data_IF_494583606426
#
_entry.id   IF_494583606426
#
_cell.length_a   1.000
_cell.length_b   1.000
_cell.length_c   1.000
_cell.angle_alpha   90.00
_cell.angle_beta   90.00
_cell.angle_gamma   90.00
#
_symmetry.space_group_name_H-M   'P 1'
#
loop_
_entity.id
_entity.type
_entity.pdbx_description
1 polymer ?
#
# COMPACT_ATOMS: atom_id res chain seq x y z
N UNK A 1 -13.46 -39.01 7.14
CA UNK A 1 -13.63 -37.77 7.81
C UNK A 1 -13.87 -36.81 6.99
N UNK A 2 -12.95 -36.64 5.49
CA UNK A 2 -13.03 -35.68 4.80
C UNK A 2 -13.91 -35.58 3.78
N UNK A 3 -14.56 -36.51 3.37
CA UNK A 3 -16.39 -36.35 2.37
C UNK A 3 -17.49 -35.33 3.20
N UNK A 4 -17.46 -35.84 4.60
CA UNK A 4 -18.31 -34.96 5.52
C UNK A 4 -18.25 -33.50 5.34
N UNK A 5 -16.58 -32.97 5.22
CA UNK A 5 -16.28 -31.37 5.61
C UNK A 5 -15.85 -30.49 4.50
N UNK A 6 -16.24 -31.16 3.00
CA UNK A 6 -16.20 -30.33 2.02
C UNK A 6 -16.68 -29.40 1.82
N UNK A 7 -18.05 -29.59 2.50
CA UNK A 7 -18.92 -28.46 1.92
C UNK A 7 -18.72 -27.15 2.84
N UNK A 8 -17.89 -27.49 4.50
CA UNK A 8 -17.55 -26.01 4.78
C UNK A 8 -15.89 -25.28 4.50
N UNK A 9 -14.91 -26.13 3.58
CA UNK A 9 -13.68 -25.86 2.94
C UNK A 9 -14.20 -25.50 1.71
N UNK A 10 -15.35 -25.43 1.10
CA UNK A 10 -15.91 -24.83 -0.18
C UNK A 10 -16.23 -23.32 0.59
N UNK A 11 -16.91 -23.47 1.41
CA UNK A 11 -17.35 -21.61 1.67
C UNK A 11 -15.90 -21.10 2.59
N UNK A 12 -14.89 -21.23 2.60
CA UNK A 12 -13.55 -20.83 3.06
C UNK A 12 -12.84 -20.33 2.48
N UNK A 13 -12.80 -21.27 1.16
CA UNK A 13 -11.98 -21.20 -0.24
C UNK A 13 -12.52 -20.21 -0.91
N UNK A 14 -13.86 -20.12 -0.82
CA UNK A 14 -14.31 -18.59 -1.61
C UNK A 14 -14.37 -17.65 -0.89
N UNK A 15 -14.16 -17.45 0.14
CA UNK A 15 -14.33 -16.54 0.94
C UNK A 15 -12.46 -15.97 0.36
N UNK A 16 -11.11 -16.87 1.16
CA UNK A 16 -9.89 -16.91 0.40
C UNK A 16 -9.90 -16.20 -1.10
N UNK A 17 -10.47 -16.72 -1.80
CA UNK A 17 -10.70 -15.72 -3.20
C UNK A 17 -11.22 -14.76 -3.39
N UNK A 18 -12.11 -14.52 -2.76
CA UNK A 18 -12.77 -12.97 -2.95
C UNK A 18 -11.48 -11.98 -2.11
N UNK A 19 -11.09 -12.24 -1.01
CA UNK A 19 -10.50 -11.56 0.11
C UNK A 19 -9.07 -11.83 -1.23
N UNK A 20 -8.53 -12.16 -1.72
CA UNK A 20 -7.25 -12.16 -2.90
C UNK A 20 -8.01 -11.71 -3.58
N UNK A 21 -8.59 -11.65 -4.08
CA UNK A 21 -9.20 -10.74 -5.32
C UNK A 21 -8.94 -9.35 -4.86
N UNK A 22 -9.65 -8.98 -3.70
CA UNK A 22 -10.06 -7.48 -3.30
C UNK A 22 -8.29 -6.99 -3.34
N UNK A 23 -7.58 -8.04 -2.57
CA UNK A 23 -6.47 -7.36 -2.08
C UNK A 23 -5.33 -7.07 -3.89
N UNK A 24 -6.00 -7.96 -4.92
CA UNK A 24 -5.08 -7.39 -6.46
C UNK A 24 -5.89 -6.27 -6.69
N UNK A 25 -7.13 -5.75 -6.33
CA UNK A 25 -7.77 -4.93 -6.53
C UNK A 25 -7.53 -3.29 -5.98
N UNK A 26 -7.21 -3.83 -4.58
CA UNK A 26 -6.53 -2.55 -4.16
C UNK A 26 -5.08 -2.29 -4.18
N UNK A 27 -4.16 -3.14 -4.55
CA UNK A 27 -2.71 -2.76 -4.34
C UNK A 27 -2.25 -2.41 -5.93
N UNK A 28 -2.35 -1.54 -6.49
CA UNK A 28 -2.19 -0.85 -7.97
C UNK A 28 -0.61 -0.71 -7.81
N UNK A 29 -0.14 0.07 -9.40
CA UNK A 29 1.03 0.47 -9.37
C UNK A 29 1.59 1.21 -8.92
N UNK A 30 1.11 2.31 -8.25
CA UNK A 30 1.85 3.13 -7.26
C UNK A 30 2.19 2.17 -5.56
N UNK A 31 1.15 1.82 -5.47
CA UNK A 31 1.56 0.47 -4.05
C UNK A 31 2.49 -0.21 -3.98
N UNK A 32 2.50 -0.87 -5.40
CA UNK A 32 3.61 -1.78 -5.55
C UNK A 32 5.05 -1.25 -5.59
N UNK A 33 5.01 -0.23 -6.40
CA UNK A 33 6.33 0.55 -6.70
C UNK A 33 6.74 0.42 -5.32
N UNK A 34 6.06 1.47 -4.42
CA UNK A 34 6.71 1.72 -3.18
C UNK A 34 6.77 1.21 -2.06
N UNK A 35 5.94 -0.26 -2.40
CA UNK A 35 5.40 -1.08 -1.80
C UNK A 35 5.78 -2.49 -1.38
N UNK A 36 5.99 -2.81 -2.46
CA UNK A 36 6.59 -3.85 -3.35
C UNK A 36 6.23 -5.64 -1.81
N UNK A 37 6.69 -5.29 -0.75
CA UNK A 37 6.25 -6.38 0.43
C UNK A 37 4.41 -6.18 0.69
N UNK A 38 3.62 -5.48 0.19
CA UNK A 38 2.55 -5.24 0.95
C UNK A 38 1.50 -6.43 0.62
N UNK A 39 1.61 -6.79 -0.71
CA UNK A 39 0.95 -7.95 -1.43
C UNK A 39 1.44 -9.31 -0.50
N UNK A 40 2.79 -9.69 -0.04
CA UNK A 40 2.94 -11.03 0.32
C UNK A 40 2.71 -10.93 1.41
N UNK A 41 2.76 -9.95 2.55
CA UNK A 41 2.24 -9.39 3.61
C UNK A 41 0.63 -9.70 4.39
N UNK A 42 0.18 -9.10 3.32
CA UNK A 42 -1.51 -9.09 3.23
C UNK A 42 -1.99 -10.75 3.03
N UNK A 43 -1.41 -10.80 2.20
CA UNK A 43 -1.87 -12.55 1.72
C UNK A 43 -1.56 -13.33 2.82
N UNK A 44 -0.47 -13.31 3.46
CA UNK A 44 -0.10 -14.19 4.84
C UNK A 44 -1.18 -13.87 6.18
N UNK A 45 -1.81 -12.35 6.09
CA UNK A 45 -3.19 -12.46 6.97
C UNK A 45 -4.04 -12.69 6.60
N UNK A 46 -4.62 -13.00 5.51
CA UNK A 46 -5.37 -13.27 4.42
C UNK A 46 -5.97 -15.17 4.97
N UNK A 47 -4.26 -15.85 4.93
CA UNK A 47 -4.18 -17.02 5.35
C UNK A 47 -4.75 -17.07 6.88
N UNK A 48 -3.92 -16.58 7.78
CA UNK A 48 -4.26 -16.16 9.54
C UNK A 48 -5.51 -16.63 9.55
N UNK A 49 -6.29 -15.13 9.24
CA UNK A 49 -7.64 -15.26 8.90
C UNK A 49 -8.52 -16.60 8.08
N UNK A 50 -8.10 -16.96 7.51
CA UNK A 50 -8.74 -18.50 6.58
C UNK A 50 -8.61 -19.63 7.73
N UNK A 51 -7.28 -19.50 7.93
CA UNK A 51 -7.39 -20.81 9.20
C UNK A 51 -8.00 -20.69 10.65
N UNK A 52 -8.21 -19.28 11.22
CA UNK A 52 -9.15 -18.85 12.03
C UNK A 52 -10.50 -19.10 12.06
N UNK A 53 -11.36 -18.49 10.45
CA UNK A 53 -12.17 -19.56 10.33
C UNK A 53 -12.81 -20.88 10.37
N UNK A 54 -11.76 -21.69 9.90
CA UNK A 54 -11.34 -23.11 9.69
C UNK A 54 -11.70 -23.34 11.18
N UNK A 55 -10.96 -23.20 12.10
CA UNK A 55 -11.11 -23.45 13.60
C UNK A 55 -12.78 -23.44 14.10
N UNK A 56 -12.89 -21.77 13.87
CA UNK A 56 -14.26 -21.14 14.75
C UNK A 56 -15.10 -22.27 13.78
N UNK A 57 -15.09 -23.00 12.09
CA UNK A 57 -15.77 -23.20 11.54
C UNK A 57 -16.03 -25.37 12.58
N UNK A 58 -14.72 -25.71 12.37
CA UNK A 58 -14.49 -26.82 13.40
C UNK A 58 -15.30 -26.79 14.73
N UNK A 59 -15.23 -25.87 15.27
CA UNK A 59 -15.90 -26.30 16.85
C UNK A 59 -17.27 -25.73 16.70
N UNK A 60 -18.10 -25.17 15.74
CA UNK A 60 -19.20 -24.62 15.56
C UNK A 60 -19.94 -26.02 14.88
N UNK A 61 -19.23 -25.84 13.99
CA UNK A 61 -20.09 -27.66 13.37
C UNK A 61 -19.99 -28.86 14.58
N UNK A 62 -19.00 -28.93 15.57
CA UNK A 62 -18.99 -30.00 16.55
C UNK A 62 -20.30 -29.97 17.56
N UNK A 63 -20.46 -28.37 18.01
CA UNK A 63 -21.89 -28.08 18.63
C UNK A 63 -22.64 -28.79 18.07
N UNK A 64 -22.94 -27.82 16.75
CA UNK A 64 -24.33 -27.98 16.22
C UNK A 64 -24.73 -29.82 15.69
N UNK A 65 -23.74 -30.60 15.25
CA UNK A 65 -23.93 -31.73 15.79
C UNK A 65 -24.54 -32.71 16.54
N UNK A 66 -24.26 -32.25 17.63
CA UNK A 66 -24.69 -32.66 19.29
C UNK A 66 -26.14 -32.36 19.41
N UNK A 67 -26.71 -31.45 19.00
CA UNK A 67 -27.93 -30.81 18.52
C UNK A 67 -28.56 -31.19 17.64
N UNK A 68 -28.21 -32.38 16.59
CA UNK A 68 -28.86 -32.33 15.45
C UNK A 68 -29.72 -31.75 14.75
N UNK A 69 -28.72 -30.14 14.56
CA UNK A 69 -29.21 -29.11 13.40
C UNK A 69 -29.14 -29.91 12.07
N UNK A 70 -30.46 -29.00 11.24
CA UNK A 70 -30.25 -29.71 10.01
C UNK A 70 -28.74 -29.02 8.97
N UNK A 71 -28.50 -29.84 8.32
CA UNK A 71 -27.52 -29.34 7.56
C UNK A 71 -27.18 -28.17 6.77
N UNK A 72 -28.62 -27.44 6.45
CA UNK A 72 -28.77 -25.86 5.86
C UNK A 72 -28.81 -25.49 6.86
N UNK A 73 -29.16 -25.25 7.76
CA UNK A 73 -28.98 -24.07 8.92
C UNK A 73 -27.48 -24.09 9.53
N UNK A 74 -26.51 -25.58 9.47
CA UNK A 74 -24.85 -25.42 9.54
C UNK A 74 -24.22 -24.45 9.04
N UNK A 75 -24.51 -25.10 7.06
CA UNK A 75 -23.80 -24.19 6.35
C UNK A 75 -24.10 -22.67 6.28
N UNK A 76 -25.20 -22.31 6.89
CA UNK A 76 -25.67 -20.72 6.50
C UNK A 76 -25.10 -19.92 8.13
N UNK A 77 -25.06 -20.94 9.23
CA UNK A 77 -24.20 -20.03 9.79
C UNK A 77 -22.84 -20.72 9.43
N UNK A 78 -21.94 -21.14 9.39
CA UNK A 78 -20.38 -21.41 9.03
C UNK A 78 -20.37 -20.05 7.88
N UNK A 79 -20.93 -20.06 7.00
CA UNK A 79 -21.01 -18.85 6.15
C UNK A 79 -21.13 -17.37 7.01
N UNK A 80 -21.97 -17.07 8.06
CA UNK A 80 -22.08 -15.88 8.67
C UNK A 80 -20.80 -15.31 9.26
N UNK A 81 -20.01 -16.64 9.91
CA UNK A 81 -18.98 -16.83 11.10
C UNK A 81 -18.05 -16.90 9.89
N UNK A 82 -17.84 -17.26 8.81
CA UNK A 82 -16.71 -16.85 7.78
C UNK A 82 -16.65 -15.35 7.78
N UNK A 83 -17.73 -14.58 7.46
CA UNK A 83 -18.02 -12.93 6.79
C UNK A 83 -17.92 -12.49 7.81
N UNK A 84 -18.06 -12.66 8.88
CA UNK A 84 -17.75 -11.78 10.43
C UNK A 84 -16.67 -11.68 10.64
N UNK A 85 -15.48 -13.30 10.81
CA UNK A 85 -14.05 -12.70 11.09
C UNK A 85 -13.39 -12.31 10.21
N UNK A 86 -13.74 -12.42 8.89
CA UNK A 86 -13.22 -11.35 7.90
C UNK A 86 -13.70 -10.36 7.72
N UNK A 87 -14.75 -9.84 8.37
CA UNK A 87 -15.01 -8.46 7.96
C UNK A 87 -14.22 -7.33 7.88
N UNK A 88 -13.17 -7.30 9.36
CA UNK A 88 -11.75 -6.15 9.31
C UNK A 88 -11.07 -6.31 7.94
N UNK A 89 -10.81 -7.23 7.49
CA UNK A 89 -10.35 -7.23 6.14
C UNK A 89 -11.29 -7.14 4.49
N UNK A 90 -12.23 -7.27 4.44
CA UNK A 90 -13.47 -6.65 3.74
C UNK A 90 -12.99 -5.19 3.92
N UNK A 91 -13.72 -5.03 5.14
CA UNK A 91 -14.03 -3.17 5.28
C UNK A 91 -12.74 -2.36 5.22
N UNK A 92 -11.20 -2.46 5.24
CA UNK A 92 -9.60 -2.53 5.43
C UNK A 92 -9.54 -2.26 3.87
N UNK A 93 -9.83 -3.49 2.99
CA UNK A 93 -9.41 -3.41 1.97
C UNK A 93 -10.55 -2.52 0.65
N UNK A 94 -11.58 -3.00 0.99
CA UNK A 94 -12.46 -1.86 0.35
C UNK A 94 -12.46 -0.38 0.51
N UNK A 95 -11.99 0.00 1.39
CA UNK A 95 -11.96 1.48 1.97
C UNK A 95 -10.57 1.56 1.35
N UNK A 96 -9.17 0.99 1.15
CA UNK A 96 -8.44 1.31 0.16
C UNK A 96 -8.77 1.17 -1.45
N UNK A 97 -9.10 0.65 -1.53
CA UNK A 97 -9.81 0.49 -3.26
C UNK A 97 -10.72 1.99 -3.45
N UNK A 98 -11.28 2.49 -2.02
CA UNK A 98 -12.35 3.62 -2.69
C UNK A 98 -11.27 4.58 -2.29
N UNK A 99 -10.25 4.97 -1.87
CA UNK A 99 -9.64 6.08 -1.66
C UNK A 99 -8.20 5.74 -2.88
N UNK A 100 -7.68 4.64 -3.60
CA UNK A 100 -7.06 4.71 -4.39
C UNK A 100 -7.21 4.51 -6.07
N UNK A 101 -8.18 4.02 -6.28
CA UNK A 101 -8.70 4.01 -7.45
C UNK A 101 -9.90 4.64 -7.68
N UNK A 102 -10.80 5.53 -6.88
CA UNK A 102 -12.01 5.97 -6.99
C UNK A 102 -11.60 7.60 -6.77
N UNK A 103 -11.09 8.20 -5.15
CA UNK A 103 -10.74 9.14 -5.19
C UNK A 103 -9.78 10.05 -5.25
N UNK A 104 -8.34 8.95 -5.37
CA UNK A 104 -7.00 9.00 -5.94
C UNK A 104 -6.91 8.39 -7.48
N UNK A 105 -7.98 8.00 -8.33
CA UNK A 105 -7.49 7.50 -9.01
C UNK A 105 -6.91 8.07 -10.36
N UNK A 106 -7.34 9.47 -11.10
CA UNK A 106 -7.02 10.36 -11.35
C UNK A 106 -5.48 10.90 -11.64
N UNK A 107 -5.13 11.03 -10.48
CA UNK A 107 -3.85 11.65 -10.02
C UNK A 107 -2.69 10.52 -9.47
N UNK A 108 -3.36 9.07 -9.20
CA UNK A 108 -2.77 8.02 -9.28
C UNK A 108 -2.10 7.64 -10.79
N UNK A 109 -3.30 7.44 -11.64
CA UNK A 109 -2.77 7.27 -12.79
C UNK A 109 -1.83 8.74 -13.70
N UNK A 110 -1.68 9.77 -13.24
CA UNK A 110 -0.93 10.81 -13.84
C UNK A 110 0.91 10.33 -13.09
N UNK A 111 0.90 10.07 -11.81
CA UNK A 111 2.09 9.20 -11.09
C UNK A 111 2.37 8.25 -11.76
N UNK A 112 1.76 7.44 -12.27
CA UNK A 112 2.02 5.94 -12.80
C UNK A 112 2.49 6.67 -14.29
N UNK A 113 2.30 7.18 -15.21
CA UNK A 113 3.20 7.56 -16.35
C UNK A 113 4.23 8.57 -16.16
N UNK A 114 4.75 9.30 -14.86
CA UNK A 114 5.79 10.11 -14.93
C UNK A 114 7.07 8.81 -13.81
N UNK A 115 6.30 8.13 -13.60
CA UNK A 115 7.34 7.26 -12.59
C UNK A 115 8.18 6.12 -13.15
N UNK A 116 9.27 6.46 -13.49
CA UNK A 116 10.36 5.64 -14.29
C UNK A 116 11.28 4.77 -12.90
N UNK A 117 11.92 3.62 -13.57
CA UNK A 117 13.08 3.44 -13.14
C UNK A 117 13.94 3.81 -13.15
N UNK A 118 15.01 4.26 -12.16
CA UNK A 118 16.25 4.85 -11.89
C UNK A 118 17.61 4.29 -12.17
N UNK A 119 18.18 4.86 -12.92
CA UNK A 119 19.92 4.53 -13.54
C UNK A 119 20.91 4.36 -12.34
N UNK A 120 20.80 3.23 -11.20
CA UNK A 120 21.95 3.84 -10.47
C UNK A 120 22.24 2.69 -9.85
N UNK A 121 21.28 2.18 -8.21
CA UNK A 121 21.05 0.62 -7.87
C UNK A 121 20.63 0.30 -8.59
N UNK A 122 20.33 -1.76 -7.84
CA UNK A 122 19.61 -2.33 -8.26
C UNK A 122 18.33 -2.38 -8.44
N UNK A 123 17.68 -1.68 -7.79
CA UNK A 123 16.37 -1.05 -7.68
C UNK A 123 16.57 0.39 -7.31
N UNK A 124 15.26 1.08 -7.90
CA UNK A 124 15.16 2.48 -7.78
C UNK A 124 13.82 2.88 -8.92
N UNK A 125 12.99 4.41 -8.44
CA UNK A 125 12.56 4.93 -9.04
C UNK A 125 12.88 6.23 -9.38
N UNK A 126 12.39 7.20 -10.57
CA UNK A 126 12.52 8.50 -10.23
C UNK A 126 11.00 8.99 -10.86
N UNK A 127 11.31 10.32 -10.83
CA UNK A 127 10.09 10.77 -11.67
C UNK A 127 10.57 12.03 -11.32
N UNK A 128 9.58 12.86 -12.76
CA UNK A 128 10.20 14.53 -13.02
C UNK A 128 8.49 15.40 -12.94
N UNK A 129 8.89 16.70 -12.37
CA UNK A 129 7.92 17.24 -12.90
C UNK A 129 6.44 16.87 -11.90
N UNK A 130 6.29 16.60 -11.06
CA UNK A 130 5.67 16.08 -9.99
C UNK A 130 4.70 17.29 -9.74
N UNK A 131 3.15 17.59 -9.00
CA UNK A 131 2.42 18.51 -8.26
C UNK A 131 2.82 17.97 -7.34
N UNK A 132 2.30 19.23 -5.79
CA UNK A 132 2.37 18.86 -4.44
C UNK A 132 1.76 17.35 -4.09
N UNK A 133 0.83 17.55 -4.98
CA UNK A 133 -0.01 15.85 -4.23
C UNK A 133 -0.06 14.78 -5.31
N UNK A 134 0.74 15.35 -6.16
CA UNK A 134 1.19 13.59 -6.64
C UNK A 134 2.16 13.18 -5.61
N UNK A 135 3.26 14.16 -5.72
CA UNK A 135 4.49 13.92 -4.25
C UNK A 135 3.88 13.74 -2.94
N UNK A 136 3.07 14.08 -2.40
CA UNK A 136 2.29 13.73 -1.20
C UNK A 136 1.82 12.18 -1.27
N UNK A 137 1.27 11.63 -2.40
CA UNK A 137 0.70 10.49 -2.46
C UNK A 137 1.93 9.62 -2.27
N UNK A 138 3.03 9.77 -3.24
CA UNK A 138 4.32 8.73 -2.86
C UNK A 138 4.28 8.77 -1.47
N UNK A 139 4.83 10.42 -0.77
CA UNK A 139 5.33 10.30 0.92
C UNK A 139 4.31 9.24 2.37
N UNK A 140 3.47 8.59 1.61
CA UNK A 140 2.25 8.13 2.41
C UNK A 140 2.68 6.92 2.56
N UNK A 141 3.48 6.31 1.56
CA UNK A 141 3.91 5.07 1.17
C UNK A 141 5.57 4.79 1.53
N UNK A 142 6.22 6.02 1.56
CA UNK A 142 7.94 6.21 1.78
C UNK A 142 8.48 7.07 2.65
N UNK A 143 9.14 7.18 3.24
CA UNK A 143 9.72 7.59 4.09
C UNK A 143 10.44 9.42 3.43
N UNK A 144 10.36 9.61 2.19
CA UNK A 144 10.62 11.11 1.62
C UNK A 144 10.05 11.74 2.47
N UNK A 145 10.60 12.98 2.39
CA UNK A 145 10.61 14.02 3.01
C UNK A 145 9.27 15.13 2.92
N UNK A 146 9.07 15.28 3.64
CA UNK A 146 7.49 16.28 3.04
C UNK A 146 7.95 17.43 2.84
N UNK A 147 7.39 17.98 1.71
CA UNK A 147 7.37 19.28 1.25
C UNK A 147 6.08 20.25 1.81
N UNK A 148 7.33 21.56 1.48
CA UNK A 148 5.59 22.65 2.00
C UNK A 148 4.34 22.63 0.32
N UNK A 149 3.25 22.73 0.91
CA UNK A 149 2.14 22.74 -0.06
C UNK A 149 2.41 23.65 -1.66
N UNK A 150 3.47 24.77 -1.29
CA UNK A 150 3.75 25.11 -2.35
C UNK A 150 4.51 25.46 -3.23
N UNK A 151 5.16 23.92 -3.00
CA UNK A 151 6.21 23.16 -3.95
C UNK A 151 5.62 22.88 -5.32
N UNK A 152 6.30 23.18 -6.67
CA UNK A 152 6.28 22.48 -7.43
C UNK A 152 7.17 22.25 -8.95
N UNK A 153 7.26 21.88 -9.60
CA UNK A 153 8.16 20.99 -10.49
C UNK A 153 8.88 19.92 -9.62
N UNK A 154 8.32 19.41 -8.58
CA UNK A 154 9.33 18.48 -7.93
C UNK A 154 9.74 17.14 -9.07
N UNK A 155 11.02 16.79 -8.74
CA UNK A 155 11.70 16.01 -9.26
C UNK A 155 12.42 15.04 -8.20
N UNK A 156 12.06 13.80 -8.58
CA UNK A 156 12.91 13.14 -7.23
C UNK A 156 13.86 11.91 -7.99
N UNK A 157 14.35 11.40 -7.63
CA UNK A 157 15.47 10.24 -7.83
C UNK A 157 16.07 9.44 -6.57
N UNK A 158 15.53 7.97 -6.78
CA UNK A 158 15.72 7.07 -5.44
C UNK A 158 16.52 5.87 -6.23
N UNK A 159 17.27 5.70 -5.29
CA UNK A 159 18.06 3.93 -5.99
C UNK A 159 18.75 3.23 -4.36
N UNK A 160 18.43 1.94 -4.33
CA UNK A 160 18.99 1.11 -3.15
C UNK A 160 18.90 -0.19 -3.90
N UNK A 161 20.40 -0.59 -2.94
CA UNK A 161 21.23 -2.26 -3.29
C UNK A 161 19.83 -3.12 -3.10
N UNK A 162 19.05 -3.35 -1.96
CA UNK A 162 18.49 -4.18 -1.85
C UNK A 162 18.36 -5.05 -0.74
N UNK A 163 19.66 -5.40 -0.70
CA UNK A 163 20.48 -6.37 0.73
C UNK A 163 21.01 -5.69 1.56
N UNK A 164 22.16 -4.63 1.15
CA UNK A 164 22.42 -3.48 1.94
C UNK A 164 21.87 -2.37 2.43
N UNK A 165 21.89 -1.69 3.70
CA UNK A 165 21.31 -0.57 4.09
C UNK A 165 21.72 1.09 3.02
N UNK A 166 22.33 0.83 1.75
CA UNK A 166 23.06 1.32 0.59
C UNK A 166 21.76 2.58 -0.07
N UNK A 167 21.47 3.19 0.03
CA UNK A 167 20.50 4.17 -1.05
C UNK A 167 21.12 5.42 -1.15
N UNK A 168 20.49 6.02 -2.33
CA UNK A 168 20.64 7.54 -2.87
C UNK A 168 19.09 7.72 -2.99
N UNK A 169 19.25 8.65 -2.36
CA UNK A 169 18.09 9.89 -3.11
C UNK A 169 18.12 10.95 -2.85
N UNK A 170 17.60 11.41 -4.00
CA UNK A 170 17.64 13.01 -4.38
C UNK A 170 15.96 13.75 -4.37
N UNK A 171 15.79 15.14 -4.03
CA UNK A 171 14.76 15.31 -4.45
C UNK A 171 14.91 17.41 -5.01
N UNK A 172 14.36 17.62 -5.94
CA UNK A 172 14.40 19.00 -6.38
C UNK A 172 13.13 19.41 -6.56
N UNK A 173 12.92 20.61 -6.03
CA UNK A 173 11.43 21.25 -6.43
C UNK A 173 11.92 23.00 -6.38
N UNK A 174 10.45 23.67 -7.09
CA UNK A 174 10.55 24.85 -6.92
C UNK A 174 9.36 25.67 -6.19
N UNK A 175 9.99 26.41 -5.30
CA UNK A 175 9.28 27.41 -4.34
C UNK A 175 9.32 29.03 -5.16
N UNK A 176 8.01 29.97 -4.68
CA UNK A 176 8.07 30.87 -4.70
C UNK A 176 9.17 31.47 -3.99
N UNK A 177 10.20 32.54 -4.05
CA UNK A 177 10.67 33.46 -3.63
C UNK A 177 10.28 34.28 -2.33
N UNK A 178 8.80 34.40 -2.37
CA UNK A 178 8.14 35.07 -0.93
C UNK A 178 8.24 34.19 0.49
N UNK A 179 8.21 32.65 0.25
CA UNK A 179 8.14 32.11 1.06
C UNK A 179 8.93 31.24 1.63
N UNK A 180 9.32 31.80 2.93
CA UNK A 180 10.69 30.89 3.86
C UNK A 180 10.86 29.20 3.78
N UNK A 181 11.61 28.98 3.56
CA UNK A 181 11.85 27.50 3.78
C UNK A 181 12.16 26.86 5.05
N UNK A 182 10.91 25.88 5.45
CA UNK A 182 11.45 24.85 6.30
C UNK A 182 12.16 24.18 7.10
N UNK A 183 13.32 24.89 7.34
CA UNK A 183 14.46 23.75 7.89
C UNK A 183 14.34 22.43 8.43
N UNK A 184 12.90 22.32 8.83
CA UNK A 184 12.67 20.87 9.62
C UNK A 184 12.28 19.51 8.65
N UNK A 185 12.38 20.15 6.82
CA UNK A 185 11.77 19.46 6.10
C UNK A 185 13.14 18.47 5.95
N UNK A 186 13.81 18.37 6.29
CA UNK A 186 15.09 17.98 5.88
C UNK A 186 16.29 17.73 6.76
N UNK A 187 16.27 16.06 7.52
CA UNK A 187 17.63 15.83 8.43
C UNK A 187 19.03 15.39 8.33
N UNK A 188 19.35 15.16 7.32
CA UNK A 188 20.75 14.20 7.23
C UNK A 188 21.25 14.49 5.59
N UNK A 189 20.38 15.52 5.02
CA UNK A 189 21.34 15.06 3.33
C UNK A 189 22.14 17.03 3.33
N UNK A 190 22.52 17.27 2.24
CA UNK A 190 23.05 18.35 2.08
C UNK A 190 21.97 19.05 1.08
N UNK A 191 22.06 20.32 1.25
CA UNK A 191 20.63 21.41 0.66
C UNK A 191 21.32 22.17 -0.15
N UNK A 192 20.72 22.33 -1.64
CA UNK A 192 21.64 23.43 -2.15
C UNK A 192 19.95 24.52 -2.83
N UNK A 193 20.46 25.73 -2.69
CA UNK A 193 18.98 26.46 -3.01
C UNK A 193 19.78 27.38 -3.92
N UNK A 194 18.99 27.25 -4.62
CA UNK A 194 19.49 28.24 -6.38
C UNK A 194 18.21 29.12 -6.25
N UNK A 195 18.70 30.53 -6.71
CA UNK A 195 17.81 31.16 -6.92
C UNK A 195 17.70 32.56 -8.56
N UNK A 196 16.28 31.59 -9.09
CA UNK A 196 16.21 32.33 -9.97
C UNK A 196 14.52 33.74 -10.24
N UNK A 197 15.19 34.24 -10.27
CA UNK A 197 13.96 35.70 -10.21
C UNK A 197 12.96 35.85 -8.80
N UNK A 198 11.95 34.92 -9.71
CA UNK A 198 10.86 35.17 -9.00
C UNK A 198 9.88 33.51 -8.14
N UNK A 199 11.05 32.61 -8.28
CA UNK A 199 11.40 31.39 -7.84
C UNK A 199 12.53 31.34 -7.37
N UNK A 200 12.66 29.88 -6.11
CA UNK A 200 14.45 29.04 -5.76
C UNK A 200 13.97 27.69 -5.93
N UNK A 201 14.70 27.18 -6.55
CA UNK A 201 14.61 25.64 -6.45
C UNK A 201 15.91 25.42 -5.17
N UNK A 202 14.96 24.54 -4.50
CA UNK A 202 15.51 23.49 -3.71
C UNK A 202 16.07 22.26 -4.25
N UNK A 203 17.19 21.46 -4.09
CA UNK A 203 18.01 20.74 -4.31
C UNK A 203 18.43 19.84 -2.82
N UNK A 204 17.45 18.65 -2.01
CA UNK A 204 18.29 17.76 -1.18
C UNK A 204 18.95 16.29 -1.30
N UNK A 205 19.87 16.19 -1.00
CA UNK A 205 20.43 14.80 -1.61
C UNK A 205 20.87 14.57 -0.02
N UNK A 206 20.90 12.95 -0.51
CA UNK A 206 21.41 12.19 0.81
C UNK A 206 21.39 10.44 0.71
N UNK A 207 22.64 10.35 0.98
CA UNK A 207 23.66 8.85 0.02
C UNK A 207 24.15 8.42 1.68
N UNK A 208 23.90 6.98 1.82
CA UNK A 208 24.46 6.03 2.95
C UNK A 208 25.00 4.98 1.63
N UNK A 209 26.73 4.72 2.01
CA UNK A 209 27.26 4.05 1.66
C UNK A 209 28.03 3.21 3.13
#
# INVERSE_FOLDING_TARGET
MIRKSIKYLVIVLINLIILTGLLACWTDFVELTFNSWIRPLEFLKIIGVTLLSLIVIRITIGFYRKRNTSIKSRIRVSILLTILISSFLYFNYSKNIYVNRIQNGELRKGLEIKIEPANGLAYGTKADNLTFEEYQEITRSKWFPKLQKNADSISYYYTYDGFLPDYSFNVSYSLPNNIEIDSTEFRYGKIEIDTNGIKKRISYSEYIH
#
